data_IF_753633954805
#
_entry.id   IF_753633954805
#
_cell.length_a   1.000
_cell.length_b   1.000
_cell.length_c   1.000
_cell.angle_alpha   90.00
_cell.angle_beta   90.00
_cell.angle_gamma   90.00
#
_symmetry.space_group_name_H-M   'P 1'
#
loop_
_entity.id
_entity.type
_entity.pdbx_description
1 polymer ?
#
# COMPACT_ATOMS: atom_id res chain seq x y z
N UNK A 1 27.66 19.18 -1.26
CA UNK A 1 26.55 18.36 -0.33
C UNK A 1 26.67 16.63 -1.63
N UNK A 2 27.36 15.84 -1.34
CA UNK A 2 27.15 14.51 -2.30
C UNK A 2 26.11 14.05 -1.41
N UNK A 3 24.41 14.57 -2.78
CA UNK A 3 23.78 13.92 -2.07
C UNK A 3 23.37 12.66 -3.32
N UNK A 4 22.87 11.73 -2.46
CA UNK A 4 22.69 10.75 -3.28
C UNK A 4 21.16 10.92 -3.83
N UNK A 5 21.18 10.55 -5.06
CA UNK A 5 19.81 10.72 -5.64
C UNK A 5 18.74 9.62 -5.88
N UNK A 6 18.37 9.30 -4.92
CA UNK A 6 17.14 7.91 -5.05
C UNK A 6 15.87 8.23 -6.19
N UNK A 7 16.16 7.56 -7.50
CA UNK A 7 15.55 7.52 -8.61
C UNK A 7 14.69 6.24 -8.55
N UNK A 8 12.79 6.99 -8.35
CA UNK A 8 11.89 6.04 -8.72
C UNK A 8 11.79 5.28 -10.16
N UNK A 9 11.99 3.86 -10.18
CA UNK A 9 12.12 3.11 -11.24
C UNK A 9 10.30 2.81 -11.70
N UNK A 10 9.85 2.49 -10.41
CA UNK A 10 8.21 1.63 -10.41
C UNK A 10 7.66 1.44 -9.06
N UNK A 11 6.05 1.43 -9.28
CA UNK A 11 5.74 1.42 -7.72
C UNK A 11 4.18 0.50 -7.65
N UNK A 12 4.62 -0.17 -7.58
CA UNK A 12 3.24 -1.65 -7.34
C UNK A 12 2.57 -1.71 -5.71
N UNK A 13 3.32 -1.00 -5.07
CA UNK A 13 2.83 -0.55 -3.68
C UNK A 13 2.81 0.44 -3.33
N UNK A 14 1.67 1.29 -2.20
CA UNK A 14 1.75 2.12 -1.47
C UNK A 14 1.37 1.94 0.07
N UNK A 15 2.06 2.75 0.82
CA UNK A 15 1.64 2.75 2.41
C UNK A 15 1.76 3.93 2.89
N UNK A 16 0.38 3.83 3.69
CA UNK A 16 -0.19 5.13 4.45
C UNK A 16 -0.26 5.00 6.20
N UNK A 17 0.71 5.79 7.12
CA UNK A 17 0.35 5.84 7.96
C UNK A 17 -1.13 6.72 8.43
N UNK A 18 -2.39 6.13 9.05
CA UNK A 18 -3.13 7.35 9.36
C UNK A 18 -3.07 7.57 10.62
N UNK A 19 -3.09 8.66 10.69
CA UNK A 19 -2.66 9.60 11.98
C UNK A 19 -3.63 9.74 13.15
N UNK A 20 -4.71 9.05 13.29
CA UNK A 20 -5.82 8.84 14.18
C UNK A 20 -5.92 7.32 14.29
N UNK A 21 -6.83 7.10 14.80
CA UNK A 21 -7.12 5.57 15.48
C UNK A 21 -7.67 4.34 14.45
N UNK A 22 -8.19 5.06 13.79
CA UNK A 22 -9.08 4.36 12.30
C UNK A 22 -8.55 4.71 10.85
N UNK A 23 -8.35 3.08 10.43
CA UNK A 23 -7.93 2.83 8.98
C UNK A 23 -8.51 3.84 7.79
N UNK A 24 -9.64 4.44 8.44
CA UNK A 24 -10.67 4.67 7.51
C UNK A 24 -10.33 6.27 6.80
N UNK A 25 -9.21 6.79 7.45
CA UNK A 25 -9.30 8.21 7.80
C UNK A 25 -7.82 8.63 6.72
N UNK A 26 -7.35 7.39 6.77
CA UNK A 26 -5.79 7.25 5.98
C UNK A 26 -6.55 6.83 4.40
N UNK A 27 -7.43 6.01 4.19
CA UNK A 27 -8.05 5.83 2.81
C UNK A 27 -8.01 6.60 1.86
N UNK A 28 -8.57 7.68 1.78
CA UNK A 28 -8.41 8.76 0.97
C UNK A 28 -6.92 8.96 0.41
N UNK A 29 -5.95 9.50 1.48
CA UNK A 29 -4.41 9.60 1.23
C UNK A 29 -3.96 8.36 0.41
N UNK A 30 -4.04 7.06 1.01
CA UNK A 30 -3.44 5.72 -0.10
C UNK A 30 -4.18 6.05 -1.27
N UNK A 31 -5.31 5.92 -1.45
CA UNK A 31 -5.99 6.08 -3.14
C UNK A 31 -5.12 6.87 -3.66
N UNK A 32 -5.20 7.99 -3.22
CA UNK A 32 -4.32 9.34 -4.02
C UNK A 32 -2.82 9.16 -4.03
N UNK A 33 -2.19 8.50 -3.59
CA UNK A 33 -0.73 7.86 -3.67
C UNK A 33 -0.54 6.50 -4.66
N UNK A 34 -1.83 5.77 -4.66
CA UNK A 34 -2.01 4.55 -5.59
C UNK A 34 -2.38 5.18 -7.14
N UNK A 35 -3.10 6.43 -7.26
CA UNK A 35 -3.50 7.07 -7.94
C UNK A 35 -2.48 7.51 -8.37
N UNK A 36 -1.64 8.36 -8.10
CA UNK A 36 0.00 8.42 -8.29
C UNK A 36 1.04 7.92 -9.03
N UNK A 37 1.11 6.77 -8.15
CA UNK A 37 1.88 5.49 -8.54
C UNK A 37 1.36 4.89 -10.21
N UNK A 38 0.42 4.86 -10.07
CA UNK A 38 -0.41 4.05 -11.83
C UNK A 38 -0.48 5.08 -12.64
N UNK A 39 -0.57 6.53 -12.17
CA UNK A 39 0.08 7.65 -13.80
C UNK A 39 1.72 7.42 -13.70
N UNK A 40 2.51 7.35 -12.60
CA UNK A 40 4.02 7.20 -13.06
C UNK A 40 4.49 6.58 -14.09
N UNK A 41 3.79 4.96 -13.80
CA UNK A 41 4.30 4.42 -14.32
C UNK A 41 3.89 3.92 -15.60
N UNK A 42 2.34 4.83 -15.86
CA UNK A 42 2.42 4.82 -16.83
C UNK A 42 3.14 5.92 -18.18
N UNK A 43 3.22 6.92 -17.40
CA UNK A 43 4.11 8.06 -18.04
C UNK A 43 5.37 7.05 -18.10
N UNK A 44 6.38 6.38 -17.21
CA UNK A 44 7.45 5.89 -17.83
C UNK A 44 7.25 4.54 -18.94
N UNK A 45 5.72 4.32 -19.43
CA UNK A 45 5.35 3.31 -20.39
C UNK A 45 5.52 1.61 -19.80
N UNK A 46 5.57 1.91 -18.27
CA UNK A 46 4.98 0.61 -17.38
C UNK A 46 3.58 0.25 -17.07
N UNK A 47 3.21 -0.93 -17.51
CA UNK A 47 2.05 -0.59 -17.33
C UNK A 47 1.67 -2.05 -16.45
N UNK A 48 1.18 -1.27 -14.96
CA UNK A 48 0.47 -2.11 -14.06
C UNK A 48 -0.82 -2.66 -14.19
N UNK A 49 -1.30 -4.07 -14.07
CA UNK A 49 -3.02 -4.53 -13.72
C UNK A 49 -3.63 -3.77 -12.21
N UNK A 50 -2.08 -3.80 -11.86
CA UNK A 50 -3.28 -3.54 -10.57
C UNK A 50 -1.82 -2.78 -9.37
N UNK A 51 -1.80 -1.65 -8.29
CA UNK A 51 -1.58 -0.87 -7.30
C UNK A 51 -2.23 -1.37 -6.26
N UNK A 52 -1.61 -1.75 -5.33
CA UNK A 52 -1.88 -2.33 -4.08
C UNK A 52 -1.19 -0.79 -3.12
N UNK A 53 -2.35 -0.67 -2.02
CA UNK A 53 -2.14 -0.07 -1.28
C UNK A 53 -2.68 -0.76 0.22
N UNK A 54 -1.84 -0.45 1.34
CA UNK A 54 -1.95 -0.72 2.72
C UNK A 54 -2.18 0.82 3.35
N UNK A 55 -3.26 0.53 4.47
CA UNK A 55 -3.55 1.93 5.67
C UNK A 55 -3.07 1.04 6.98
N UNK A 56 -2.15 1.38 8.16
CA UNK A 56 -1.79 0.98 8.79
C UNK A 56 -2.38 2.27 10.08
N UNK A 57 -2.69 1.92 11.17
CA UNK A 57 -2.99 2.60 12.27
C UNK A 57 -2.37 2.14 13.52
N UNK A 58 -1.56 2.41 14.73
CA UNK A 58 -0.97 1.72 15.92
C UNK A 58 -0.69 0.24 15.00
N UNK A 59 -1.60 -0.95 15.67
CA UNK A 59 -1.49 -2.33 15.34
C UNK A 59 -2.17 -2.54 14.27
N UNK A 60 -2.90 -2.03 13.30
CA UNK A 60 -4.08 -2.34 12.58
C UNK A 60 -3.38 -1.90 11.36
N UNK A 61 -4.05 -3.08 10.50
CA UNK A 61 -3.53 -2.68 8.86
C UNK A 61 -5.09 -2.98 8.06
N UNK A 62 -5.30 -2.17 6.76
CA UNK A 62 -5.88 -2.49 6.06
C UNK A 62 -5.79 -2.22 5.18
N UNK A 63 -6.11 -3.03 3.75
CA UNK A 63 -5.64 -3.44 2.24
C UNK A 63 -6.23 -3.17 1.04
N UNK A 64 -5.86 -2.41 0.33
CA UNK A 64 -6.46 -1.74 -1.14
C UNK A 64 -5.87 -2.69 -2.53
N UNK A 65 -6.60 -2.81 -3.48
CA UNK A 65 -6.31 -2.67 -4.60
C UNK A 65 -6.74 -1.75 -5.65
N UNK A 66 -6.34 -0.89 -6.47
CA UNK A 66 -6.42 0.01 -7.58
C UNK A 66 -6.41 -0.76 -8.95
N UNK A 67 -7.28 -0.65 -9.42
CA UNK A 67 -7.15 -1.81 -11.02
C UNK A 67 -8.08 -0.78 -11.74
N UNK A 68 -7.70 -0.61 -13.05
CA UNK A 68 -8.31 0.84 -13.87
C UNK A 68 -8.95 2.14 -13.00
N UNK A 69 -9.84 2.47 -12.92
CA UNK A 69 -10.31 3.13 -11.85
C UNK A 69 -10.90 3.10 -10.67
N UNK A 70 -11.56 1.46 -10.93
CA UNK A 70 -11.69 1.01 -9.39
C UNK A 70 -10.76 0.48 -8.24
N UNK A 71 -11.00 0.55 -7.44
CA UNK A 71 -10.86 0.22 -5.96
C UNK A 71 -11.44 -0.96 -5.14
N UNK A 72 -10.73 -1.57 -4.88
CA UNK A 72 -10.83 -2.45 -3.99
C UNK A 72 -10.74 -2.37 -2.67
N UNK A 73 -11.52 -2.52 -1.70
CA UNK A 73 -10.65 -2.59 -0.13
C UNK A 73 -11.51 -3.84 0.34
N UNK A 74 -10.26 -4.21 1.19
CA UNK A 74 -10.40 -5.63 2.21
C UNK A 74 -11.56 -5.03 3.30
N UNK A 75 -12.50 -5.65 3.44
CA UNK A 75 -13.19 -5.48 4.75
C UNK A 75 -12.92 -5.73 6.10
N UNK A 76 -11.96 -6.71 5.65
CA UNK A 76 -10.90 -7.44 6.81
C UNK A 76 -9.57 -6.10 7.47
N UNK A 77 -9.70 -6.02 8.89
CA UNK A 77 -8.29 -5.51 9.12
C UNK A 77 -7.25 -6.73 9.66
N UNK A 78 -6.11 -6.52 9.36
CA UNK A 78 -5.29 -7.50 10.31
C UNK A 78 -4.76 -6.73 11.74
N UNK A 79 -4.65 -7.33 12.23
CA UNK A 79 -4.32 -6.95 13.49
C UNK A 79 -2.58 -7.51 14.01
N UNK A 80 -1.63 -6.90 14.16
CA UNK A 80 -0.61 -6.92 14.35
C UNK A 80 -0.50 -6.94 16.41
N UNK A 81 -0.80 -7.47 17.11
CA UNK A 81 -0.53 -7.57 18.58
C UNK A 81 0.78 -6.96 19.29
N UNK A 82 2.03 -7.63 18.24
CA UNK A 82 3.30 -6.97 18.99
C UNK A 82 4.29 -6.51 18.07
N UNK A 83 4.22 -5.40 18.30
CA UNK A 83 4.97 -4.36 17.38
C UNK A 83 7.09 -5.09 17.04
N UNK A 84 7.45 -5.24 18.30
CA UNK A 84 8.86 -5.81 18.29
C UNK A 84 8.70 -7.31 17.69
N UNK A 85 7.64 -7.51 17.08
CA UNK A 85 7.24 -9.24 16.46
C UNK A 85 7.45 -9.00 14.99
N UNK A 86 7.87 -7.74 14.61
CA UNK A 86 7.62 -7.39 13.25
C UNK A 86 9.15 -7.68 12.72
N UNK A 87 9.46 -7.95 11.51
CA UNK A 87 10.77 -8.48 11.09
C UNK A 87 10.24 -8.10 9.60
N UNK A 88 11.65 -8.02 8.33
CA UNK A 88 11.40 -7.76 6.89
C UNK A 88 10.33 -9.25 6.75
N UNK A 89 10.70 -10.64 6.65
CA UNK A 89 9.75 -11.73 6.13
C UNK A 89 8.12 -11.29 7.07
N UNK A 90 7.63 -11.00 8.04
CA UNK A 90 6.36 -10.38 8.38
C UNK A 90 6.06 -9.12 7.46
N UNK A 91 7.31 -8.39 7.30
CA UNK A 91 6.48 -7.24 6.18
C UNK A 91 6.43 -7.38 5.03
N UNK A 92 7.25 -8.37 4.53
CA UNK A 92 7.14 -9.21 3.01
C UNK A 92 5.90 -9.92 2.84
N UNK A 93 5.21 -11.07 4.28
CA UNK A 93 4.27 -11.84 4.21
C UNK A 93 3.02 -10.71 4.03
N UNK A 94 2.88 -9.60 4.82
CA UNK A 94 1.57 -8.23 5.25
C UNK A 94 1.30 -7.70 4.25
N UNK A 95 3.06 -6.99 3.19
CA UNK A 95 2.24 -7.08 1.74
C UNK A 95 1.76 -7.89 0.71
N UNK A 96 2.72 -9.13 0.77
CA UNK A 96 1.73 -10.16 -0.23
C UNK A 96 0.13 -10.62 0.23
N UNK A 97 -0.28 -9.84 1.38
CA UNK A 97 -1.57 -10.48 1.66
C UNK A 97 -2.57 -10.13 0.75
N UNK A 98 -2.47 -8.71 0.58
CA UNK A 98 -2.74 -8.21 -0.66
C UNK A 98 -3.32 -8.64 -1.83
N UNK A 99 -1.99 -8.88 -2.42
CA UNK A 99 -1.89 -10.03 -3.52
C UNK A 99 -3.00 -10.87 -3.48
N UNK A 100 -2.85 -11.61 -2.62
CA UNK A 100 -3.33 -13.16 -2.22
C UNK A 100 -5.06 -12.83 -2.06
N UNK A 101 -5.41 -12.10 -1.58
CA UNK A 101 -7.01 -11.61 -1.14
C UNK A 101 -7.72 -10.91 -2.11
N UNK A 102 -6.85 -9.75 -2.63
CA UNK A 102 -7.54 -8.88 -3.79
C UNK A 102 -7.65 -9.56 -5.43
N UNK A 103 -6.80 -10.69 -5.20
CA UNK A 103 -7.11 -11.55 -6.65
C UNK A 103 -7.64 -12.65 -6.35
N UNK A 104 -8.36 -13.56 -5.12
CA UNK A 104 -9.07 -14.69 -5.08
C UNK A 104 -10.57 -14.42 -5.61
#
# INVERSE_FOLDING_TARGET
MNGEALYLNFSVITIVEAKNESTNVGLGQCIAEMVAAQRFNQAINRITESIYGAVRTGRIWRFLKLYGQNVAINNEELVIENAEDINVSKILAILSLPIKQLNS
#
